data_IF_029081442555
#
_entry.id   IF_029081442555
#
_cell.length_a   1.000
_cell.length_b   1.000
_cell.length_c   1.000
_cell.angle_alpha   90.00
_cell.angle_beta   90.00
_cell.angle_gamma   90.00
#
_symmetry.space_group_name_H-M   'P 1'
#
loop_
_entity.id
_entity.type
_entity.pdbx_description
1 polymer ?
#
# COMPACT_ATOMS: atom_id res chain seq x y z
N UNK A 1 8.94 2.20 2.94
CA UNK A 1 7.94 3.66 3.69
C UNK A 1 8.30 3.18 5.14
N UNK A 2 8.78 4.01 6.15
CA UNK A 2 8.90 4.32 7.46
C UNK A 2 8.74 5.52 7.70
N UNK A 3 8.43 6.74 6.82
CA UNK A 3 8.68 8.03 7.34
C UNK A 3 7.61 8.65 6.24
N UNK A 4 7.63 10.24 6.82
CA UNK A 4 6.82 11.09 5.81
C UNK A 4 7.90 11.37 4.54
N UNK A 5 9.03 11.95 4.70
CA UNK A 5 10.23 11.55 3.28
C UNK A 5 9.87 10.61 2.04
N UNK A 6 9.33 9.29 2.98
CA UNK A 6 10.31 8.45 2.05
C UNK A 6 8.52 8.58 1.40
N UNK A 7 7.96 8.39 1.98
CA UNK A 7 6.74 7.90 1.47
C UNK A 7 6.03 8.93 0.26
N UNK A 8 6.37 10.76 0.74
CA UNK A 8 6.30 11.70 -0.14
C UNK A 8 6.86 11.32 -1.90
N UNK A 9 8.08 10.66 -1.29
CA UNK A 9 8.87 10.71 -2.66
C UNK A 9 7.75 9.50 -3.49
N UNK A 10 7.42 8.84 -3.16
CA UNK A 10 6.51 7.35 -4.06
C UNK A 10 5.76 7.85 -4.08
N UNK A 11 4.43 8.94 -3.49
CA UNK A 11 3.48 9.47 -3.72
C UNK A 11 3.51 10.17 -5.00
N UNK A 12 4.40 11.20 -4.68
CA UNK A 12 4.70 12.19 -6.00
C UNK A 12 5.62 11.16 -7.39
N UNK A 13 5.78 10.28 -7.15
CA UNK A 13 6.07 9.57 -8.11
C UNK A 13 5.34 9.02 -8.77
N UNK A 14 4.25 8.32 -8.30
CA UNK A 14 2.83 8.01 -8.59
C UNK A 14 1.93 9.04 -9.33
N UNK A 15 2.08 10.09 -9.01
CA UNK A 15 1.04 11.44 -8.83
C UNK A 15 1.68 11.94 -10.52
N UNK A 16 2.89 11.80 -10.54
CA UNK A 16 3.65 12.22 -12.39
C UNK A 16 2.91 11.11 -13.11
N UNK A 17 2.64 9.71 -13.18
CA UNK A 17 1.99 9.13 -14.33
C UNK A 17 0.31 9.40 -14.27
N UNK A 18 0.44 8.85 -16.05
CA UNK A 18 -1.06 9.53 -16.14
C UNK A 18 -2.69 8.51 -15.38
N UNK A 19 -3.22 8.41 -15.69
CA UNK A 19 -4.57 7.75 -15.46
C UNK A 19 -4.59 7.24 -13.95
N UNK A 20 -5.04 6.35 -13.30
CA UNK A 20 -5.69 5.85 -11.88
C UNK A 20 -5.23 4.48 -12.05
N UNK A 21 -4.56 4.38 -10.35
CA UNK A 21 -4.03 3.52 -9.91
C UNK A 21 -4.58 2.13 -9.03
N UNK A 22 -4.23 1.07 -8.83
CA UNK A 22 -4.92 -0.04 -8.13
C UNK A 22 -3.64 -0.11 -7.17
N UNK A 23 -4.13 -0.01 -5.83
CA UNK A 23 -2.97 -0.16 -5.11
C UNK A 23 -3.12 -1.13 -3.88
N UNK A 24 -1.97 -1.73 -3.63
CA UNK A 24 -1.84 -2.64 -2.01
C UNK A 24 -1.48 -2.08 -1.21
N UNK A 25 -1.65 -1.53 -0.23
CA UNK A 25 -0.87 -0.63 0.96
C UNK A 25 -0.61 -1.64 1.88
N UNK A 26 0.68 -1.67 2.17
CA UNK A 26 0.44 -2.52 3.48
C UNK A 26 1.46 -1.58 4.48
N UNK A 27 0.65 -1.56 5.71
CA UNK A 27 1.31 -0.64 6.62
C UNK A 27 1.79 -1.45 8.39
N UNK A 28 2.90 -2.09 8.19
CA UNK A 28 3.34 -3.09 9.71
C UNK A 28 3.68 -1.92 10.52
N UNK A 29 4.28 -2.63 11.71
CA UNK A 29 4.58 -1.56 12.65
C UNK A 29 5.21 -2.14 13.57
N UNK A 30 5.82 -3.24 12.61
CA UNK A 30 7.14 -3.97 13.35
C UNK A 30 8.21 -3.24 14.18
N UNK A 31 9.15 -3.55 14.83
CA UNK A 31 10.45 -2.66 15.23
C UNK A 31 11.32 -2.37 14.03
N UNK A 32 11.65 -3.41 13.36
CA UNK A 32 12.51 -2.73 11.84
C UNK A 32 11.16 -1.86 10.97
N UNK A 33 9.66 -1.49 11.12
CA UNK A 33 9.21 -0.65 10.26
C UNK A 33 9.37 0.97 11.19
N UNK A 34 9.49 0.85 12.36
CA UNK A 34 8.79 1.74 13.10
C UNK A 34 7.27 1.44 13.97
N UNK A 35 7.55 1.22 15.11
CA UNK A 35 6.36 1.05 16.19
C UNK A 35 5.52 1.99 15.82
N UNK A 36 6.27 3.65 16.09
CA UNK A 36 4.82 4.78 15.72
C UNK A 36 4.51 4.61 14.55
N UNK A 37 3.58 4.78 13.76
CA UNK A 37 3.28 4.88 12.56
C UNK A 37 2.34 5.96 12.55
N UNK A 38 2.10 7.34 13.46
CA UNK A 38 1.51 8.26 13.03
C UNK A 38 2.02 9.11 12.24
N UNK A 39 3.56 8.81 11.42
CA UNK A 39 4.19 9.53 10.49
C UNK A 39 3.05 9.33 8.97
N UNK A 40 2.49 8.48 8.79
CA UNK A 40 1.01 8.39 7.57
C UNK A 40 0.28 9.65 7.91
N UNK A 41 -0.18 10.41 8.96
CA UNK A 41 -0.47 11.56 8.98
C UNK A 41 -0.23 12.85 8.09
N UNK A 42 1.11 12.65 8.67
CA UNK A 42 2.06 14.01 7.71
C UNK A 42 2.83 13.89 6.45
N UNK A 43 2.31 12.37 5.38
CA UNK A 43 2.44 12.03 4.60
C UNK A 43 1.54 13.08 3.63
N UNK A 44 1.47 13.18 2.34
CA UNK A 44 1.25 13.86 1.58
C UNK A 44 -0.07 12.90 0.77
N UNK A 45 -0.65 11.94 1.15
CA UNK A 45 -1.77 11.05 0.40
C UNK A 45 -2.08 11.80 -0.52
N UNK A 46 -2.45 13.10 0.11
CA UNK A 46 -4.04 13.84 -0.71
C UNK A 46 -3.38 14.27 -2.01
N UNK A 47 -2.09 13.79 -2.43
CA UNK A 47 -1.61 14.10 -4.04
C UNK A 47 -2.11 12.98 -4.45
N UNK A 48 -2.74 11.98 -4.15
CA UNK A 48 -2.94 10.58 -4.82
C UNK A 48 -4.30 10.46 -4.87
N UNK A 49 -5.05 10.72 -3.62
CA UNK A 49 -6.64 10.61 -3.67
C UNK A 49 -7.37 10.81 -4.43
N UNK A 50 -7.00 11.41 -5.58
CA UNK A 50 -8.51 11.70 -7.18
C UNK A 50 -7.81 10.69 -7.80
N UNK A 51 -6.30 9.61 -7.81
CA UNK A 51 -5.82 8.75 -8.29
C UNK A 51 -5.85 7.59 -8.47
N UNK A 52 -6.65 7.02 -7.12
CA UNK A 52 -7.00 5.75 -6.82
C UNK A 52 -8.11 5.42 -7.17
N UNK A 53 -7.92 4.14 -8.42
CA UNK A 53 -9.37 3.58 -8.50
C UNK A 53 -9.79 2.24 -7.24
N UNK A 54 -8.54 1.81 -6.67
CA UNK A 54 -9.23 0.70 -5.53
C UNK A 54 -7.75 0.14 -4.72
N UNK A 55 -7.77 0.32 -3.85
CA UNK A 55 -6.97 0.47 -2.57
C UNK A 55 -7.52 -0.76 -1.38
N UNK A 56 -6.54 -1.79 -1.39
CA UNK A 56 -6.38 -3.12 -0.44
C UNK A 56 -5.15 -2.38 0.86
N UNK A 57 -5.91 -2.52 1.49
CA UNK A 57 -5.34 -1.55 2.86
C UNK A 57 -4.72 -3.23 3.77
N UNK A 58 -3.58 -3.47 3.96
CA UNK A 58 -2.73 -4.56 4.69
C UNK A 58 -2.26 -4.31 5.46
N UNK A 59 -1.48 -5.41 6.50
CA UNK A 59 -0.58 -5.48 7.36
C UNK A 59 -1.30 -5.17 9.02
N UNK A 60 -0.67 -5.21 9.75
CA UNK A 60 -0.67 -5.11 11.42
C UNK A 60 -1.69 -3.91 11.72
N UNK A 61 -1.42 -2.39 10.90
CA UNK A 61 -2.08 -1.38 10.75
C UNK A 61 -2.71 -0.74 9.58
N UNK A 62 -3.26 -1.85 9.32
CA UNK A 62 -4.24 -1.93 7.92
C UNK A 62 -5.16 -1.11 7.89
N UNK A 63 -6.09 -1.12 9.06
CA UNK A 63 -7.18 0.11 9.28
C UNK A 63 -7.01 1.13 9.45
N UNK A 64 -5.36 1.38 10.23
CA UNK A 64 -5.04 2.92 10.06
C UNK A 64 -4.34 3.52 8.86
N UNK A 65 -4.66 2.90 8.11
CA UNK A 65 -3.93 3.41 6.68
C UNK A 65 -5.12 3.46 5.88
N UNK A 66 -6.43 2.45 5.94
CA UNK A 66 -7.56 2.98 5.70
C UNK A 66 -8.27 3.99 5.89
N UNK A 67 -8.28 4.70 7.19
CA UNK A 67 -8.26 5.96 7.64
C UNK A 67 -7.83 6.65 7.00
N UNK A 68 -6.52 7.01 7.03
CA UNK A 68 -5.53 7.71 6.44
C UNK A 68 -6.10 8.29 5.29
N UNK A 69 -6.37 7.13 4.43
CA UNK A 69 -6.57 7.19 2.85
C UNK A 69 -8.49 8.22 2.88
N UNK A 70 -9.00 7.51 4.04
CA UNK A 70 -10.49 7.97 3.72
C UNK A 70 -10.23 9.32 3.85
N UNK A 71 -9.67 9.94 4.92
CA UNK A 71 -9.64 11.27 5.36
C UNK A 71 -8.47 12.77 4.11
N UNK A 72 -7.53 11.60 3.41
CA UNK A 72 -6.77 11.83 2.13
C UNK A 72 -8.22 12.18 1.30
N UNK A 73 -9.54 12.02 1.17
CA UNK A 73 -10.36 11.90 -0.10
C UNK A 73 -10.59 11.07 -0.53
N UNK A 74 -10.22 9.51 -0.46
CA UNK A 74 -10.62 8.44 -0.89
C UNK A 74 -11.75 8.09 -0.62
N UNK A 75 -13.14 7.46 -1.37
CA UNK A 75 -13.77 7.31 -1.21
C UNK A 75 -14.28 5.77 -0.51
N UNK A 76 -14.59 5.64 0.32
CA UNK A 76 -14.66 4.11 0.97
C UNK A 76 -15.12 3.38 0.14
N UNK A 77 -15.58 3.42 -0.76
CA UNK A 77 -16.24 2.37 -1.84
C UNK A 77 -14.84 1.87 -2.61
N UNK A 78 -14.20 2.72 -2.33
CA UNK A 78 -12.47 2.31 -3.21
C UNK A 78 -11.59 1.58 -2.33
N UNK A 79 -12.05 1.58 -0.69
CA UNK A 79 -11.15 1.08 -0.11
C UNK A 79 -11.61 -0.56 0.82
N UNK A 80 -10.34 -1.47 0.43
CA UNK A 80 -10.93 -2.38 1.19
C UNK A 80 -9.50 -2.65 2.33
N UNK A 81 -9.94 -3.42 3.33
CA UNK A 81 -9.14 -3.22 4.62
C UNK A 81 -8.80 -5.04 4.64
N UNK A 82 -7.95 -5.78 4.37
CA UNK A 82 -7.47 -7.35 4.57
C UNK A 82 -6.12 -7.64 5.29
N UNK A 83 -6.52 -7.31 6.40
CA UNK A 83 -5.03 -7.22 7.79
C UNK A 83 -3.96 -8.51 6.96
N UNK A 84 -5.01 -9.59 6.88
CA UNK A 84 -3.63 -10.86 6.33
C UNK A 84 -3.60 -10.57 4.47
N UNK A 85 -2.03 -10.54 4.58
CA UNK A 85 -1.33 -9.99 3.06
C UNK A 85 -1.46 -11.17 2.07
N UNK A 86 -1.71 -12.84 2.27
CA UNK A 86 -2.34 -13.25 1.26
C UNK A 86 -3.27 -13.38 0.91
N UNK A 87 -4.43 -12.72 1.99
CA UNK A 87 -6.01 -12.56 1.01
C UNK A 87 -6.05 -10.85 0.76
N UNK A 88 -5.42 -10.47 1.32
CA UNK A 88 -4.74 -8.38 0.58
C UNK A 88 -4.57 -9.16 -0.80
N UNK A 89 -3.62 -9.65 -0.91
CA UNK A 89 -3.04 -9.67 -2.49
C UNK A 89 -3.44 -10.36 -3.39
N UNK A 90 -4.30 -11.71 -2.79
CA UNK A 90 -5.82 -11.84 -3.83
C UNK A 90 -6.70 -11.06 -4.38
N UNK A 91 -7.20 -10.17 -3.19
CA UNK A 91 -8.56 -9.23 -3.37
C UNK A 91 -7.80 -8.02 -4.17
N UNK A 92 -6.41 -7.80 -4.08
CA UNK A 92 -5.99 -6.62 -4.50
C UNK A 92 -5.40 -7.02 -6.22
N UNK A 93 -5.21 -8.27 -6.26
CA UNK A 93 -5.41 -8.25 -7.94
C UNK A 93 -6.29 -8.91 -8.92
N UNK A 94 -7.51 -9.44 -8.02
CA UNK A 94 -8.73 -9.30 -8.63
C UNK A 94 -9.24 -7.90 -9.26
N UNK A 95 -9.11 -7.44 -8.07
CA UNK A 95 -9.67 -5.97 -8.96
C UNK A 95 -8.97 -5.12 -9.00
N UNK A 96 -7.93 -5.57 -9.62
CA UNK A 96 -6.91 -4.79 -10.66
C UNK A 96 -7.10 -4.87 -12.34
N UNK A 97 -6.85 -3.58 -12.41
CA UNK A 97 -7.04 -3.63 -14.03
C UNK A 97 -5.71 -3.20 -15.39
N UNK A 98 -5.37 -4.39 -14.73
CA UNK A 98 -3.84 -4.69 -15.28
C UNK A 98 -2.64 -4.80 -14.44
N UNK A 99 -2.17 -3.39 -13.85
CA UNK A 99 -0.72 -3.55 -13.08
C UNK A 99 -1.70 -2.33 -11.57
N UNK A 100 -0.74 -3.87 -10.81
CA UNK A 100 -0.77 -3.04 -9.29
C UNK A 100 0.11 -2.22 -8.23
N UNK A 101 0.06 -1.71 -8.00
CA UNK A 101 1.26 -1.07 -7.44
C UNK A 101 1.24 -1.33 -6.32
N UNK A 102 2.48 -1.93 -5.56
CA UNK A 102 2.62 -2.33 -3.88
C UNK A 102 3.32 -1.03 -3.06
N UNK A 103 2.52 -0.71 -2.17
CA UNK A 103 3.39 0.94 -1.34
C UNK A 103 3.48 0.05 0.25
N UNK A 104 4.45 -0.86 -0.22
CA UNK A 104 4.59 -1.51 2.01
C UNK A 104 5.48 -0.88 2.75
N UNK A 105 5.39 -1.25 3.56
CA UNK A 105 6.94 -0.82 4.80
C UNK A 105 7.59 -1.71 4.91
N UNK A 106 8.64 -1.82 5.48
CA UNK A 106 9.52 -2.65 5.06
C UNK A 106 9.64 -4.07 5.67
N UNK A 107 8.97 -4.40 6.49
CA UNK A 107 8.70 -5.94 6.91
C UNK A 107 7.46 -6.08 6.12
N UNK A 108 6.36 -5.40 5.61
CA UNK A 108 5.98 -5.67 4.21
C UNK A 108 6.33 -6.22 3.46
N UNK A 109 7.02 -5.48 2.57
CA UNK A 109 7.87 -5.44 1.53
C UNK A 109 8.62 -7.20 1.86
N UNK A 110 9.29 -7.43 2.76
CA UNK A 110 9.88 -8.84 2.49
C UNK A 110 8.70 -9.86 2.90
N UNK A 111 7.70 -9.60 3.62
CA UNK A 111 6.54 -10.98 3.43
C UNK A 111 5.65 -10.53 2.42
N UNK A 112 5.92 -9.92 1.73
CA UNK A 112 5.07 -9.40 0.33
C UNK A 112 6.23 -10.70 -1.00
N UNK A 113 7.53 -10.02 -0.60
CA UNK A 113 8.40 -10.90 -1.71
C UNK A 113 8.48 -12.19 -1.61
N UNK A 114 7.99 -12.98 0.14
CA UNK A 114 7.87 -14.29 0.55
C UNK A 114 6.59 -14.87 -0.32
N UNK A 115 5.49 -14.61 0.03
CA UNK A 115 4.17 -14.37 -0.32
C UNK A 115 3.92 -14.78 -2.48
N UNK A 116 4.99 -13.59 -2.91
CA UNK A 116 5.23 -13.92 -4.15
C UNK A 116 5.94 -15.30 -4.69
N UNK A 117 6.97 -15.42 -3.87
CA UNK A 117 7.62 -16.38 -4.55
C UNK A 117 7.13 -17.69 -3.86
N UNK A 118 6.28 -17.84 -2.93
CA UNK A 118 5.42 -18.90 -3.02
C UNK A 118 4.57 -19.37 -3.78
N UNK A 119 3.87 -18.26 -4.34
CA UNK A 119 2.88 -18.11 -5.92
C UNK A 119 3.67 -18.61 -7.32
N UNK A 120 4.81 -18.52 -7.27
CA UNK A 120 5.97 -18.91 -8.20
C UNK A 120 6.17 -18.17 -9.15
N UNK A 121 6.02 -16.39 -8.59
CA UNK A 121 6.41 -15.07 -9.21
C UNK A 121 8.13 -15.42 -9.01
N UNK A 122 8.73 -14.90 -10.07
CA UNK A 122 10.12 -14.82 -10.22
C UNK A 122 10.25 -13.70 -8.64
N UNK A 123 10.76 -14.22 -7.42
CA UNK A 123 11.43 -13.53 -6.49
C UNK A 123 12.64 -12.72 -6.91
N UNK A 124 13.81 -13.53 -7.42
CA UNK A 124 15.12 -12.66 -7.63
C UNK A 124 14.85 -11.35 -8.73
N UNK A 125 14.15 -11.21 -9.31
CA UNK A 125 13.45 -10.17 -9.82
C UNK A 125 12.82 -8.82 -9.33
N UNK A 126 11.94 -9.13 -7.86
CA UNK A 126 11.68 -8.75 -7.21
C UNK A 126 12.20 -7.40 -6.48
N UNK A 127 12.10 -6.58 -6.67
CA UNK A 127 13.18 -5.37 -6.25
C UNK A 127 13.41 -5.09 -4.71
#
# INVERSE_FOLDING_TARGET
MKNPAGANEVLRTLALEDGEHDVLAVLNDQTADGRDVSWVWDADFEVLAGRLRHVTCSGTRAAEMALRLKYAGVPTDRLAVEPSLGAALDRAVAGANGRLVAIPTYTAMLELRQELVGRGVAGSSFG
#
